data_IF_294880015271
#
_entry.id   IF_294880015271
#
_cell.length_a   1.000
_cell.length_b   1.000
_cell.length_c   1.000
_cell.angle_alpha   90.00
_cell.angle_beta   90.00
_cell.angle_gamma   90.00
#
_symmetry.space_group_name_H-M   'P 1'
#
loop_
_entity.id
_entity.type
_entity.pdbx_description
1 polymer ?
#
# COMPACT_ATOMS: atom_id res chain seq x y z
N UNK A 1 0.11 4.09 -5.70
CA UNK A 1 -0.48 2.47 -5.83
C UNK A 1 -0.52 1.81 -4.47
N UNK A 2 -1.57 1.40 -3.90
CA UNK A 2 -1.85 0.87 -2.90
C UNK A 2 -1.64 -0.34 -2.71
N UNK A 3 -1.01 -1.13 -1.99
CA UNK A 3 -0.71 -2.59 -1.80
C UNK A 3 -0.95 -2.92 -0.32
N UNK A 4 -0.67 -4.41 -0.25
CA UNK A 4 -0.37 -5.06 0.92
C UNK A 4 1.04 -6.44 0.87
N UNK A 5 1.35 -6.17 1.66
CA UNK A 5 2.32 -7.01 1.72
C UNK A 5 2.67 -8.77 1.63
N UNK A 6 1.79 -9.64 0.83
CA UNK A 6 1.70 -10.47 0.53
C UNK A 6 2.09 -10.84 -1.32
N UNK A 7 2.10 -12.05 -1.61
CA UNK A 7 2.25 -12.42 -2.78
C UNK A 7 1.74 -11.85 -3.48
N UNK A 8 0.03 -11.62 -3.43
CA UNK A 8 -0.92 -11.37 -4.87
C UNK A 8 -0.91 -9.76 -4.69
N UNK A 9 -0.43 -9.05 -3.41
CA UNK A 9 -0.37 -7.51 -3.48
C UNK A 9 1.34 -7.50 -3.74
N UNK A 10 2.12 -8.26 -4.08
CA UNK A 10 3.61 -7.89 -5.22
C UNK A 10 3.02 -8.08 -6.46
N UNK A 11 2.48 -8.47 -7.16
CA UNK A 11 2.33 -9.36 -8.12
C UNK A 11 0.82 -8.22 -8.83
N UNK A 12 0.37 -7.47 -8.10
CA UNK A 12 -0.70 -6.08 -8.70
C UNK A 12 0.06 -5.12 -8.53
N UNK A 13 0.96 -4.64 -7.64
CA UNK A 13 1.62 -3.77 -6.99
C UNK A 13 2.79 -3.73 -8.61
N UNK A 14 2.96 -4.98 -8.91
CA UNK A 14 4.07 -4.53 -10.19
C UNK A 14 2.78 -4.63 -11.30
N UNK A 15 2.13 -5.01 -11.90
CA UNK A 15 1.27 -4.46 -12.50
C UNK A 15 0.97 -3.04 -12.83
N UNK A 16 0.77 -2.75 -11.85
CA UNK A 16 0.08 -1.44 -11.27
C UNK A 16 0.86 -0.82 -11.87
N UNK A 17 2.23 -0.72 -11.12
CA UNK A 17 3.51 0.43 -11.98
C UNK A 17 3.85 0.35 -13.14
N UNK A 18 3.79 -1.00 -13.57
CA UNK A 18 4.14 -1.31 -15.24
C UNK A 18 2.92 -0.37 -15.91
N UNK A 19 1.91 -0.28 -15.26
CA UNK A 19 0.90 0.61 -16.35
C UNK A 19 1.33 2.14 -16.25
N UNK A 20 1.26 2.87 -15.12
CA UNK A 20 1.49 3.63 -14.72
C UNK A 20 2.96 4.28 -14.77
N UNK A 21 3.88 3.57 -15.23
CA UNK A 21 5.20 3.87 -15.74
C UNK A 21 4.81 4.00 -17.76
N UNK A 22 4.05 3.34 -18.06
CA UNK A 22 3.68 3.37 -19.47
C UNK A 22 3.04 4.40 -20.14
N UNK A 23 2.15 4.85 -19.21
CA UNK A 23 1.27 6.26 -19.31
C UNK A 23 2.14 7.12 -18.65
N UNK A 24 3.16 7.27 -18.05
CA UNK A 24 4.37 8.52 -17.64
C UNK A 24 3.66 9.20 -16.60
N UNK A 25 2.99 8.29 -15.58
CA UNK A 25 2.73 8.75 -14.11
C UNK A 25 3.62 8.22 -13.43
N UNK A 26 3.72 9.47 -12.22
CA UNK A 26 4.67 9.48 -11.29
C UNK A 26 4.15 8.80 -9.98
N UNK A 27 4.59 7.57 -9.50
CA UNK A 27 3.75 6.97 -8.64
C UNK A 27 4.80 6.95 -7.25
N UNK A 28 4.07 6.83 -6.54
CA UNK A 28 4.16 6.39 -4.80
C UNK A 28 3.75 5.18 -4.44
N UNK A 29 3.95 4.67 -3.30
CA UNK A 29 3.63 3.33 -3.19
C UNK A 29 2.81 4.00 -1.50
N UNK A 30 1.55 3.49 -1.24
CA UNK A 30 1.41 3.29 0.13
C UNK A 30 1.30 1.63 0.64
N UNK A 31 1.93 1.14 1.50
CA UNK A 31 1.89 -0.13 2.02
C UNK A 31 0.43 -0.61 2.95
N UNK A 32 -0.27 -1.00 3.18
CA UNK A 32 -1.43 -1.28 3.75
C UNK A 32 -1.58 -2.44 4.62
N UNK A 33 -1.80 -2.57 5.75
CA UNK A 33 -1.61 -3.65 6.70
C UNK A 33 0.16 -3.98 6.59
N UNK A 34 0.86 -3.21 6.88
CA UNK A 34 2.26 -3.35 6.58
C UNK A 34 2.80 -4.23 7.55
N UNK A 35 2.75 -5.12 9.13
CA UNK A 35 2.83 -5.78 9.28
C UNK A 35 1.95 -7.07 9.77
N UNK A 36 1.32 -7.72 8.04
CA UNK A 36 0.77 -8.69 8.44
C UNK A 36 1.12 -10.10 7.56
N UNK A 37 2.60 -9.51 6.72
CA UNK A 37 2.87 -9.91 5.63
C UNK A 37 4.69 -9.58 5.37
N UNK A 38 5.19 -10.39 4.43
CA UNK A 38 6.54 -10.33 4.08
C UNK A 38 6.62 -8.95 3.08
N UNK A 39 7.38 -7.84 3.53
CA UNK A 39 7.64 -6.63 2.98
C UNK A 39 8.75 -6.68 1.65
N UNK A 40 9.41 -7.85 1.69
CA UNK A 40 10.86 -7.80 1.19
C UNK A 40 10.48 -7.57 -0.56
N UNK A 41 9.29 -8.28 -1.03
CA UNK A 41 9.01 -8.47 -2.64
C UNK A 41 8.51 -6.95 -2.95
N UNK A 42 8.24 -6.46 -1.85
CA UNK A 42 7.29 -4.87 -1.77
C UNK A 42 8.48 -3.99 -2.61
N UNK A 43 9.78 -4.15 -1.46
CA UNK A 43 11.13 -3.13 -1.34
C UNK A 43 11.46 -3.45 -2.84
N UNK A 44 11.93 -4.93 -3.47
CA UNK A 44 12.24 -5.14 -4.30
C UNK A 44 11.67 -4.40 -5.75
N UNK A 45 10.07 -4.48 -5.16
CA UNK A 45 9.13 -3.76 -6.64
C UNK A 45 9.33 -2.23 -6.51
N UNK A 46 9.65 -1.69 -4.92
CA UNK A 46 9.86 -0.22 -5.26
C UNK A 46 11.27 0.67 -5.83
N UNK A 47 11.99 -0.05 -5.66
CA UNK A 47 13.58 0.01 -6.24
C UNK A 47 13.65 -0.06 -7.48
N UNK A 48 13.21 -0.99 -7.92
CA UNK A 48 12.52 -1.89 -9.23
C UNK A 48 11.83 -0.35 -10.60
N UNK A 49 11.23 0.03 -9.87
CA UNK A 49 10.53 1.12 -10.64
C UNK A 49 10.54 2.92 -9.86
N UNK A 50 11.47 2.82 -9.09
CA UNK A 50 11.81 3.88 -8.78
C UNK A 50 10.75 4.51 -7.69
N UNK A 51 9.57 4.16 -6.96
CA UNK A 51 8.85 4.62 -6.72
C UNK A 51 8.88 4.26 -5.33
N UNK A 52 8.97 5.68 -4.41
CA UNK A 52 9.10 5.75 -2.85
C UNK A 52 7.91 5.03 -2.06
N UNK A 53 7.95 4.04 -1.24
CA UNK A 53 6.82 3.71 -0.44
C UNK A 53 7.11 5.06 0.96
N UNK A 54 5.62 5.65 0.62
CA UNK A 54 5.64 7.23 1.34
C UNK A 54 4.58 7.04 2.28
N UNK A 55 3.84 6.17 2.73
CA UNK A 55 2.76 5.67 3.77
C UNK A 55 2.81 4.31 4.05
N UNK A 56 2.67 3.71 5.69
CA UNK A 56 2.53 2.06 6.07
C UNK A 56 1.66 2.69 6.73
N UNK A 57 0.72 1.82 6.81
CA UNK A 57 -0.76 1.67 7.31
C UNK A 57 -0.41 0.77 8.24
N UNK A 58 -0.29 -0.29 9.15
CA UNK A 58 -0.25 -1.60 10.13
C UNK A 58 -1.46 -1.87 9.99
N UNK A 59 -1.91 -2.86 10.58
CA UNK A 59 -3.69 -3.75 10.05
C UNK A 59 -3.70 -3.24 12.27
N UNK A 60 -5.15 -2.37 11.91
CA UNK A 60 -5.64 -1.77 13.41
C UNK A 60 -7.25 -2.92 13.18
N UNK A 61 -7.73 -3.42 13.90
CA UNK A 61 -8.72 -3.76 14.08
C UNK A 61 -10.02 -2.42 14.37
N UNK A 62 -9.33 -1.54 15.08
CA UNK A 62 -10.24 0.00 15.91
C UNK A 62 -10.53 0.51 14.07
N UNK A 63 -9.43 0.40 13.13
CA UNK A 63 -9.49 1.21 12.32
C UNK A 63 -10.93 0.36 10.44
N UNK A 64 -10.61 -1.02 11.20
CA UNK A 64 -11.35 -1.75 10.22
C UNK A 64 -13.20 -1.20 11.16
N UNK A 65 -13.46 -1.49 12.09
CA UNK A 65 -14.99 -1.56 12.90
C UNK A 65 -14.77 0.35 12.80
N UNK A 66 -14.12 0.92 12.43
CA UNK A 66 -14.74 2.52 11.92
C UNK A 66 -14.93 2.75 10.71
N UNK A 67 -14.20 1.93 9.95
CA UNK A 67 -15.06 2.04 8.44
C UNK A 67 -16.23 1.45 7.97
N UNK A 68 -16.11 -0.23 8.65
CA UNK A 68 -17.78 -1.08 8.65
C UNK A 68 -18.91 -0.41 8.88
N UNK A 69 -18.54 0.87 10.14
CA UNK A 69 -19.06 1.31 11.18
C UNK A 69 -19.57 2.45 10.44
N UNK A 70 -19.15 3.28 9.16
CA UNK A 70 -19.15 4.47 8.48
C UNK A 70 -18.73 5.82 9.43
N UNK A 71 -17.37 5.36 10.20
CA UNK A 71 -17.03 6.18 11.17
C UNK A 71 -15.39 6.37 11.36
N UNK A 72 -15.23 6.51 10.02
CA UNK A 72 -13.51 6.40 9.64
C UNK A 72 -13.24 8.00 10.23
N UNK A 73 -14.08 9.17 10.25
CA UNK A 73 -14.03 10.32 10.61
C UNK A 73 -13.07 10.36 12.32
N UNK A 74 -13.36 9.34 12.73
CA UNK A 74 -12.49 9.45 13.85
C UNK A 74 -10.79 8.84 14.26
N UNK A 75 -11.03 8.13 12.40
CA UNK A 75 -9.29 7.97 12.69
C UNK A 75 -8.97 8.51 11.89
N UNK A 76 -8.67 10.28 11.69
CA UNK A 76 -7.82 10.55 10.68
C UNK A 76 -6.72 11.12 10.89
N UNK A 77 -5.85 11.03 12.58
CA UNK A 77 -4.94 11.58 13.29
C UNK A 77 -3.85 10.13 13.36
N UNK A 78 -3.97 8.95 12.43
CA UNK A 78 -3.80 7.47 12.28
C UNK A 78 -2.40 7.36 11.47
N UNK A 79 -1.94 8.33 10.87
CA UNK A 79 -1.44 9.14 9.50
C UNK A 79 -0.44 10.53 10.01
#
# INVERSE_FOLDING_TARGET
AVTEPTPLGAYDLEVMLKLAKKMGIATEIVLNKSDVGNRKEIEKISKKFKSEISIEIPYSEELVRAYSGGNLKKMVNII
#
